data_IF_180677868854
#
_entry.id   IF_180677868854
#
_cell.length_a   1.000
_cell.length_b   1.000
_cell.length_c   1.000
_cell.angle_alpha   90.00
_cell.angle_beta   90.00
_cell.angle_gamma   90.00
#
_symmetry.space_group_name_H-M   'P 1'
#
loop_
_entity.id
_entity.type
_entity.pdbx_description
1 polymer ?
#
# COMPACT_ATOMS: atom_id res chain seq x y z
N UNK A 1 -41.41 14.84 -36.59
CA UNK A 1 -40.89 15.30 -34.81
C UNK A 1 -40.59 14.39 -33.91
N UNK A 2 -41.13 12.76 -34.28
CA UNK A 2 -40.39 11.93 -33.50
C UNK A 2 -38.92 11.78 -33.27
N UNK A 3 -38.05 11.49 -34.74
CA UNK A 3 -37.11 11.44 -34.76
C UNK A 3 -35.77 12.74 -34.07
N UNK A 4 -36.31 14.00 -34.17
CA UNK A 4 -36.04 14.70 -33.66
C UNK A 4 -35.60 14.84 -32.06
N UNK A 5 -36.81 14.42 -31.71
CA UNK A 5 -37.05 14.76 -30.03
C UNK A 5 -36.00 12.96 -29.37
N UNK A 6 -35.86 12.04 -30.24
CA UNK A 6 -34.73 11.57 -29.69
C UNK A 6 -33.45 11.45 -30.03
N UNK A 7 -33.11 12.25 -30.98
CA UNK A 7 -31.49 12.64 -31.33
C UNK A 7 -31.42 13.84 -30.28
N UNK A 8 -32.50 14.37 -29.33
CA UNK A 8 -32.11 15.44 -28.50
C UNK A 8 -32.02 14.23 -27.30
N UNK A 9 -32.55 13.65 -27.33
CA UNK A 9 -32.45 13.12 -25.82
C UNK A 9 -31.49 12.13 -25.71
N UNK A 10 -30.89 12.13 -26.74
CA UNK A 10 -29.49 10.75 -26.80
C UNK A 10 -28.49 11.79 -26.83
N UNK A 11 -28.25 13.20 -27.22
CA UNK A 11 -27.37 14.06 -27.14
C UNK A 11 -26.92 14.61 -25.72
N UNK A 12 -28.34 14.70 -24.96
CA UNK A 12 -28.69 15.08 -23.43
C UNK A 12 -27.98 13.94 -22.69
N UNK A 13 -28.25 13.20 -23.11
CA UNK A 13 -27.60 11.78 -22.39
C UNK A 13 -26.18 11.71 -22.58
N UNK A 14 -25.33 11.82 -23.68
CA UNK A 14 -24.10 11.39 -23.52
C UNK A 14 -23.46 12.62 -23.19
N UNK A 15 -24.00 14.47 -23.66
CA UNK A 15 -23.29 15.00 -22.57
C UNK A 15 -23.54 15.16 -21.04
N UNK A 16 -23.89 14.31 -20.20
CA UNK A 16 -24.58 13.72 -18.73
C UNK A 16 -22.87 13.11 -18.32
N UNK A 17 -22.57 12.08 -19.50
CA UNK A 17 -20.95 11.37 -19.04
C UNK A 17 -19.66 11.95 -19.55
N UNK A 18 -19.95 13.44 -20.04
CA UNK A 18 -18.72 13.91 -20.17
C UNK A 18 -17.64 14.73 -19.34
N UNK A 19 -19.17 14.67 -18.32
CA UNK A 19 -18.92 15.85 -16.86
C UNK A 19 -18.90 15.10 -15.71
N UNK A 20 -18.77 13.56 -15.33
CA UNK A 20 -18.68 12.87 -14.97
C UNK A 20 -16.81 13.43 -13.91
N UNK A 21 -16.93 13.87 -13.05
CA UNK A 21 -15.16 14.10 -12.41
C UNK A 21 -14.66 12.48 -12.11
N UNK A 22 -13.57 12.58 -13.11
CA UNK A 22 -12.60 11.05 -12.64
C UNK A 22 -12.85 10.79 -10.92
N UNK A 23 -13.49 10.08 -10.29
CA UNK A 23 -13.51 9.48 -9.25
C UNK A 23 -11.99 9.07 -8.73
N UNK A 24 -10.83 9.64 -8.50
CA UNK A 24 -9.89 9.49 -8.17
C UNK A 24 -9.85 9.04 -6.73
N UNK A 25 -9.97 7.83 -6.77
CA UNK A 25 -10.29 6.51 -5.59
C UNK A 25 -8.58 6.46 -5.45
N UNK A 26 -7.31 7.15 -5.60
CA UNK A 26 -6.54 6.76 -4.65
C UNK A 26 -6.51 7.69 -3.75
N UNK A 27 -6.75 7.04 -2.57
CA UNK A 27 -6.66 7.01 -0.70
C UNK A 27 -5.17 7.92 -0.95
N UNK A 28 -4.96 8.77 -0.80
CA UNK A 28 -3.36 9.74 -1.41
C UNK A 28 -2.51 9.17 -0.25
N UNK A 29 -1.35 8.63 -0.06
CA UNK A 29 -0.75 8.39 0.70
C UNK A 29 -0.43 9.44 1.95
N UNK A 30 -0.46 10.53 1.44
CA UNK A 30 -0.69 11.80 2.87
C UNK A 30 -1.83 11.69 3.27
N UNK A 31 -2.82 11.25 2.71
CA UNK A 31 -4.40 11.49 3.59
C UNK A 31 -3.89 10.43 4.79
N UNK A 32 -3.81 9.00 4.66
CA UNK A 32 -3.55 7.89 5.34
C UNK A 32 -2.18 8.02 6.32
N UNK A 33 -0.99 8.31 5.96
CA UNK A 33 0.13 7.97 5.99
C UNK A 33 0.71 9.11 6.74
N UNK A 34 1.77 9.75 8.02
CA UNK A 34 2.38 10.82 8.17
C UNK A 34 3.85 10.87 6.81
N UNK A 35 4.26 11.60 6.11
CA UNK A 35 5.04 11.42 6.43
C UNK A 35 6.35 12.02 7.00
N UNK A 36 6.27 13.05 7.96
CA UNK A 36 7.14 13.33 9.10
C UNK A 36 7.37 12.58 9.94
N UNK A 37 6.74 11.18 10.43
CA UNK A 37 6.92 9.97 11.10
C UNK A 37 7.38 8.71 10.12
N UNK A 38 8.20 8.63 9.33
CA UNK A 38 8.76 7.89 8.65
C UNK A 38 10.19 7.28 9.39
N UNK A 39 9.95 5.90 9.76
CA UNK A 39 11.21 5.34 10.76
C UNK A 39 11.82 4.18 10.44
N UNK A 40 13.18 3.21 10.59
CA UNK A 40 13.20 2.44 10.67
C UNK A 40 12.44 0.98 11.70
N UNK A 41 12.10 0.11 10.89
CA UNK A 41 11.22 -1.06 11.84
C UNK A 41 12.29 -2.53 11.05
N UNK A 42 12.36 -3.21 12.40
CA UNK A 42 13.48 -3.97 12.05
C UNK A 42 12.07 -5.39 13.37
N UNK A 43 12.29 -6.31 12.63
CA UNK A 43 11.68 -7.66 13.02
C UNK A 43 11.18 -8.77 12.36
N UNK A 44 10.64 -10.12 12.51
CA UNK A 44 10.39 -10.85 12.43
C UNK A 44 8.92 -11.16 10.96
N UNK A 45 8.96 -11.32 10.42
CA UNK A 45 8.39 -11.60 9.11
C UNK A 45 7.26 -12.57 9.73
N UNK A 46 6.15 -12.37 10.01
CA UNK A 46 4.59 -13.21 10.26
C UNK A 46 3.76 -13.92 9.74
N UNK A 47 3.63 -12.88 8.84
CA UNK A 47 2.48 -13.40 8.16
C UNK A 47 2.42 -12.26 6.59
N UNK A 48 2.08 -13.13 5.39
CA UNK A 48 1.78 -12.38 4.15
C UNK A 48 0.12 -12.02 3.63
N UNK A 49 -0.56 -11.08 3.42
CA UNK A 49 -1.40 -10.87 2.72
C UNK A 49 -1.19 -10.38 1.45
N UNK A 50 -1.52 -11.66 0.71
CA UNK A 50 -1.51 -10.47 -0.85
C UNK A 50 -2.28 -10.64 -1.77
N UNK A 51 -3.51 -9.92 -1.45
CA UNK A 51 -4.58 -9.26 -1.94
C UNK A 51 -4.41 -7.90 -2.33
N UNK A 52 -5.57 -7.89 -3.61
CA UNK A 52 -5.39 -6.48 -4.31
C UNK A 52 -6.64 -5.90 -3.26
N UNK A 53 -6.49 -4.40 -3.67
CA UNK A 53 -5.40 -3.48 -4.28
C UNK A 53 -3.88 -3.43 -3.93
N UNK A 54 -3.72 -3.94 -2.84
CA UNK A 54 -2.46 -3.46 -2.00
C UNK A 54 -2.20 -5.00 -1.13
N UNK A 55 -0.71 -5.37 -1.56
CA UNK A 55 -0.17 -6.48 -0.02
C UNK A 55 -0.32 -5.85 1.02
N UNK A 56 -0.34 -6.49 2.34
CA UNK A 56 0.10 -6.24 3.60
C UNK A 56 1.13 -7.31 4.07
N UNK A 57 1.83 -7.07 4.52
CA UNK A 57 2.60 -7.84 5.55
C UNK A 57 2.85 -7.73 6.77
N UNK A 58 3.47 -8.34 7.76
CA UNK A 58 3.17 -8.38 9.03
C UNK A 58 4.37 -8.77 10.01
N UNK A 59 5.05 -7.65 11.06
CA UNK A 59 5.94 -7.96 11.46
C UNK A 59 5.91 -8.14 13.01
N UNK A 60 6.53 -9.44 13.77
CA UNK A 60 6.63 -9.12 14.95
C UNK A 60 7.61 -8.55 15.45
N UNK A 61 7.18 -7.05 15.90
CA UNK A 61 8.51 -6.48 16.74
C UNK A 61 8.63 -5.99 17.98
N UNK A 62 10.19 -6.39 18.65
CA UNK A 62 10.29 -5.70 19.94
C UNK A 62 10.34 -4.59 20.34
N UNK A 63 9.22 -3.95 20.64
CA UNK A 63 9.64 -3.01 21.75
C UNK A 63 10.72 -2.55 22.70
N UNK A 64 10.64 -1.13 23.05
CA UNK A 64 11.95 -0.83 24.10
C UNK A 64 11.71 -1.59 25.21
N UNK A 65 10.32 -1.89 25.59
CA UNK A 65 10.00 -2.77 27.29
C UNK A 65 10.60 -4.48 26.76
N UNK A 66 10.79 -5.09 25.56
CA UNK A 66 10.74 -6.01 25.21
C UNK A 66 9.72 -7.05 24.96
N UNK A 67 8.64 -6.02 24.99
CA UNK A 67 7.28 -6.52 24.57
C UNK A 67 6.97 -6.67 22.84
N UNK A 68 6.91 -8.12 22.39
CA UNK A 68 6.58 -8.45 21.09
C UNK A 68 5.17 -7.63 21.02
N UNK A 69 5.38 -6.69 19.57
CA UNK A 69 4.03 -6.12 18.99
C UNK A 69 3.68 -6.34 17.69
N UNK A 70 2.94 -6.71 17.41
CA UNK A 70 2.23 -7.31 15.49
C UNK A 70 2.22 -5.54 14.98
N UNK A 71 3.24 -5.33 13.61
CA UNK A 71 3.03 -4.64 13.08
C UNK A 71 3.09 -4.81 11.68
N UNK A 72 1.38 -4.46 11.33
CA UNK A 72 0.77 -4.22 9.77
C UNK A 72 1.68 -3.69 8.87
N UNK A 73 2.12 -3.49 7.70
CA UNK A 73 3.22 -2.78 6.25
C UNK A 73 1.81 -2.95 5.48
N UNK A 74 1.29 -1.83 4.72
CA UNK A 74 0.90 -1.48 3.55
C UNK A 74 2.16 -1.30 2.46
N UNK A 75 1.57 -2.22 1.42
CA UNK A 75 2.87 -2.18 0.03
C UNK A 75 2.33 -1.35 -1.29
N UNK A 76 2.67 -1.15 -2.34
CA UNK A 76 2.00 -1.01 -3.53
C UNK A 76 1.17 -1.66 -3.66
N UNK A 77 0.53 -1.64 -4.76
CA UNK A 77 -0.53 -2.79 -5.64
C UNK A 77 0.41 -3.64 -5.99
N UNK A 78 -0.56 -4.78 -6.58
CA UNK A 78 0.56 -6.03 -7.06
C UNK A 78 1.36 -6.40 -8.16
N UNK A 79 0.81 -5.38 -9.10
CA UNK A 79 0.98 -5.48 -10.46
C UNK A 79 2.68 -4.16 -10.22
N UNK A 80 2.87 -3.30 -9.30
CA UNK A 80 3.54 -2.42 -8.90
C UNK A 80 4.45 -3.32 -8.34
N UNK A 81 4.44 -4.36 -7.44
CA UNK A 81 5.43 -4.81 -6.58
C UNK A 81 6.11 -5.67 -7.63
N UNK A 82 5.45 -6.30 -8.44
CA UNK A 82 6.25 -7.69 -9.65
C UNK A 82 6.79 -7.02 -10.04
N UNK A 83 6.53 -5.33 -10.75
CA UNK A 83 7.12 -4.83 -11.88
C UNK A 83 8.81 -4.28 -11.51
N UNK A 84 8.88 -4.36 -9.68
CA UNK A 84 9.53 -4.03 -9.27
C UNK A 84 10.64 -5.30 -8.71
N UNK A 85 10.43 -6.42 -9.22
CA UNK A 85 10.84 -7.36 -9.14
C UNK A 85 10.62 -8.20 -8.00
N UNK A 86 9.76 -7.34 -6.61
CA UNK A 86 9.25 -8.24 -6.03
C UNK A 86 7.54 -9.26 -5.44
N UNK A 87 8.03 -10.39 -5.60
CA UNK A 87 6.85 -11.16 -5.63
C UNK A 87 6.65 -11.47 -4.90
N UNK A 88 5.73 -12.63 -4.57
CA UNK A 88 5.01 -13.25 -3.45
C UNK A 88 5.60 -14.32 -3.12
N UNK A 89 6.78 -14.85 -3.80
CA UNK A 89 7.03 -16.03 -3.50
C UNK A 89 8.31 -15.16 -2.71
N UNK A 90 8.70 -14.39 -3.00
CA UNK A 90 10.81 -13.50 -2.02
C UNK A 90 10.16 -13.72 -0.77
N UNK A 91 8.25 -13.12 -0.78
CA UNK A 91 7.91 -12.70 0.65
C UNK A 91 8.11 -14.64 1.14
N UNK A 92 7.33 -15.79 0.94
CA UNK A 92 7.31 -16.44 1.73
C UNK A 92 8.44 -17.24 1.51
N UNK A 93 9.83 -17.13 0.99
CA UNK A 93 11.23 -17.52 0.92
C UNK A 93 11.30 -17.01 2.85
N UNK A 94 11.27 -15.61 3.19
CA UNK A 94 11.54 -15.19 3.75
C UNK A 94 10.72 -14.77 5.34
N UNK A 95 9.64 -15.97 5.48
CA UNK A 95 8.97 -15.97 5.89
C UNK A 95 9.94 -16.42 7.80
N UNK A 96 9.32 -16.04 8.55
CA UNK A 96 9.73 -16.25 10.08
C UNK A 96 11.68 -15.75 10.47
N UNK A 97 11.89 -15.29 9.16
CA UNK A 97 13.38 -14.24 8.90
C UNK A 97 13.39 -13.26 9.66
N UNK A 98 14.06 -12.54 9.70
CA UNK A 98 14.58 -10.97 9.91
C UNK A 98 14.77 -10.32 9.27
N UNK A 99 13.40 -9.41 8.90
CA UNK A 99 13.43 -8.41 7.81
C UNK A 99 13.73 -6.66 8.84
N UNK A 100 14.29 -5.88 7.85
CA UNK A 100 14.11 -4.29 8.01
C UNK A 100 13.34 -4.08 7.00
N UNK A 101 12.63 -2.65 7.40
CA UNK A 101 11.66 -1.44 6.85
C UNK A 101 11.67 -0.44 6.66
N UNK A 102 12.02 -0.01 5.92
CA UNK A 102 11.73 2.01 6.28
C UNK A 102 9.97 2.33 5.98
N UNK A 103 9.44 2.62 6.76
CA UNK A 103 7.80 2.72 6.50
C UNK A 103 7.50 4.13 7.52
N UNK A 104 6.11 4.67 6.81
CA UNK A 104 5.96 5.74 7.60
C UNK A 104 4.63 4.94 7.82
N UNK A 105 4.45 5.80 9.89
CA UNK A 105 3.01 5.58 10.44
C UNK A 105 1.86 6.15 9.90
N UNK A 106 1.15 5.63 10.01
CA UNK A 106 -0.36 5.94 10.28
C UNK A 106 -0.95 6.73 10.91
N UNK A 107 -1.79 8.18 10.27
CA UNK A 107 -2.25 8.52 11.13
C UNK A 107 -3.78 8.30 11.53
N UNK A 108 -4.59 9.45 12.10
CA UNK A 108 -5.89 9.17 12.70
C UNK A 108 -5.66 7.77 13.68
N UNK A 109 -4.88 7.43 14.90
CA UNK A 109 -4.66 6.79 15.38
C UNK A 109 -4.90 5.30 15.55
N UNK A 110 -4.66 4.55 14.25
CA UNK A 110 -4.35 3.14 14.00
C UNK A 110 -2.80 3.15 14.48
N UNK A 111 -2.95 2.25 15.21
CA UNK A 111 -1.72 1.31 15.83
C UNK A 111 -0.93 0.77 15.32
N UNK A 112 0.40 0.70 15.49
CA UNK A 112 1.13 -0.36 15.00
C UNK A 112 0.93 -0.75 13.12
N UNK A 113 0.47 0.50 12.44
CA UNK A 113 -0.03 0.13 11.36
C UNK A 113 1.12 1.10 10.56
N UNK A 114 1.89 1.05 9.65
CA UNK A 114 2.41 1.74 8.46
C UNK A 114 2.29 1.67 7.05
N UNK A 115 2.46 2.79 6.34
CA UNK A 115 2.88 2.33 4.98
C UNK A 115 4.74 1.61 5.04
N UNK A 116 4.92 0.47 3.77
CA UNK A 116 6.15 0.34 3.78
C UNK A 116 6.51 1.12 2.59
N UNK A 117 7.85 1.49 2.51
CA UNK A 117 8.61 2.82 1.52
C UNK A 117 9.78 1.50 0.57
N UNK A 118 10.46 1.00 1.60
CA UNK A 118 11.50 -0.03 1.14
C UNK A 118 11.49 -1.19 2.20
N UNK A 119 11.93 -2.23 1.45
CA UNK A 119 12.28 -3.60 2.38
C UNK A 119 13.51 -4.32 2.29
N UNK A 120 14.39 -4.85 3.13
CA UNK A 120 15.35 -5.30 2.72
C UNK A 120 15.26 -6.69 4.07
N UNK A 121 14.89 -7.54 2.85
CA UNK A 121 15.21 -9.07 3.57
C UNK A 121 16.82 -9.65 3.97
N UNK A 122 16.53 -11.38 4.32
CA UNK A 122 18.08 -11.46 5.12
C UNK A 122 19.02 -11.87 4.12
N UNK A 123 18.82 -11.62 2.41
CA UNK A 123 19.97 -11.29 1.48
C UNK A 123 20.92 -10.15 1.19
N UNK A 124 20.18 -9.11 2.31
CA UNK A 124 20.32 -7.78 2.64
C UNK A 124 20.03 -7.20 1.24
N UNK A 125 19.33 -7.44 -0.06
CA UNK A 125 19.30 -7.07 -1.58
C UNK A 125 17.66 -5.17 -0.55
N UNK A 126 17.83 -4.52 -1.40
CA UNK A 126 16.69 -3.45 -0.79
C UNK A 126 15.70 -3.59 -1.96
N UNK A 127 14.44 -4.12 -1.64
CA UNK A 127 13.06 -3.76 -2.29
C UNK A 127 12.35 -2.44 -2.17
N UNK A 128 12.18 -1.81 -3.63
CA UNK A 128 10.57 -0.79 -3.17
C UNK A 128 9.83 -1.18 -3.60
N UNK A 129 9.00 -1.34 -2.14
CA UNK A 129 8.10 -1.64 -1.79
C UNK A 129 6.70 -0.97 -1.76
N UNK A 130 6.88 0.27 -1.94
CA UNK A 130 5.97 1.42 -1.33
C UNK A 130 6.51 2.89 -1.79
N UNK A 131 5.49 4.20 -1.90
CA UNK A 131 6.34 4.76 -1.76
C UNK A 131 7.09 5.62 -0.93
N UNK A 132 8.39 6.28 -1.40
CA UNK A 132 9.42 7.03 -0.43
C UNK A 132 8.74 8.35 -0.18
N UNK A 133 8.89 8.53 0.97
CA UNK A 133 8.71 10.14 1.32
C UNK A 133 10.29 10.49 1.74
N UNK A 134 10.98 11.51 1.04
CA UNK A 134 12.12 11.79 1.60
C UNK A 134 11.66 13.14 2.40
#
# INVERSE_FOLDING_TARGET
MKVVSVLTAVAMICSLFLFAPPILAHHSFAAEFDANKCRDFKGTLTKLDWQSPHAYFYLDIKNEAGKVENWSFQTYALITLRRNGTDRQLFIENMGKEVWVRGCVAKNGKERYAAAGTLKFSDGVLHQVGQLQD
#
